data_IF_618219850793
#
_entry.id   IF_618219850793
#
_cell.length_a   1.000
_cell.length_b   1.000
_cell.length_c   1.000
_cell.angle_alpha   90.00
_cell.angle_beta   90.00
_cell.angle_gamma   90.00
#
_symmetry.space_group_name_H-M   'P 1'
#
loop_
_entity.id
_entity.type
_entity.pdbx_description
1 polymer ?
#
# COMPACT_ATOMS: atom_id res chain seq x y z
N UNK A 1 -28.33 -23.87 17.52
CA UNK A 1 -27.32 -25.14 17.18
C UNK A 1 -25.75 -24.27 17.79
N UNK A 2 -25.65 -24.46 18.99
CA UNK A 2 -24.41 -23.39 19.49
C UNK A 2 -23.34 -24.80 18.98
N UNK A 3 -22.52 -24.12 17.90
CA UNK A 3 -21.44 -24.59 17.69
C UNK A 3 -20.11 -24.20 18.72
N UNK A 4 -19.66 -25.38 19.51
CA UNK A 4 -18.58 -25.46 20.25
C UNK A 4 -17.03 -25.13 19.60
N UNK A 5 -17.15 -23.49 19.44
CA UNK A 5 -15.69 -22.73 19.28
C UNK A 5 -14.55 -23.48 19.95
N UNK A 6 -14.00 -24.39 19.70
CA UNK A 6 -12.69 -24.64 20.61
C UNK A 6 -12.26 -23.53 20.48
N UNK A 7 -11.74 -22.68 21.55
CA UNK A 7 -11.03 -22.46 22.18
C UNK A 7 -9.48 -22.00 21.07
N UNK A 8 -8.95 -21.02 21.03
CA UNK A 8 -7.59 -20.89 20.18
C UNK A 8 -6.77 -21.89 20.90
N UNK A 9 -6.41 -23.03 20.12
CA UNK A 9 -5.05 -23.84 20.27
C UNK A 9 -4.25 -23.06 20.64
N UNK A 10 -3.54 -23.17 22.19
CA UNK A 10 -2.39 -22.81 22.90
C UNK A 10 -1.24 -22.28 21.86
N UNK A 11 -1.01 -23.03 21.32
CA UNK A 11 -0.22 -23.49 19.64
C UNK A 11 0.14 -22.44 18.88
N UNK A 12 -1.25 -21.67 18.34
CA UNK A 12 -0.88 -20.57 16.93
C UNK A 12 -2.47 -19.49 17.93
N UNK A 13 -1.88 -19.52 18.96
CA UNK A 13 -2.54 -18.37 19.61
C UNK A 13 -2.06 -17.01 19.61
N UNK A 14 -2.46 -15.49 19.92
CA UNK A 14 -2.34 -14.43 19.50
C UNK A 14 -0.99 -14.58 20.74
N UNK A 15 -0.54 -14.97 21.75
CA UNK A 15 0.83 -14.97 22.93
C UNK A 15 1.63 -15.34 21.86
N UNK A 16 1.38 -16.91 21.49
CA UNK A 16 2.64 -17.53 21.19
C UNK A 16 3.60 -17.43 19.71
N UNK A 17 2.81 -17.18 19.07
CA UNK A 17 2.62 -15.74 17.62
C UNK A 17 3.31 -14.42 17.94
N UNK A 18 2.79 -13.41 18.83
CA UNK A 18 3.27 -12.16 19.34
C UNK A 18 4.92 -12.54 19.89
N UNK A 19 4.77 -13.46 20.74
CA UNK A 19 6.25 -13.53 21.85
C UNK A 19 7.19 -14.58 21.27
N UNK A 20 6.81 -15.47 19.78
CA UNK A 20 7.56 -16.45 19.62
C UNK A 20 8.16 -15.59 18.46
N UNK A 21 7.55 -14.35 17.67
CA UNK A 21 8.17 -13.84 16.68
C UNK A 21 8.98 -12.94 17.47
N UNK A 22 8.80 -12.14 18.42
CA UNK A 22 9.47 -10.87 19.34
C UNK A 22 10.87 -11.62 19.63
N UNK A 23 10.75 -12.74 19.69
CA UNK A 23 12.12 -13.74 20.11
C UNK A 23 13.04 -13.77 19.09
N UNK A 24 12.66 -14.43 17.95
CA UNK A 24 13.33 -14.41 16.90
C UNK A 24 13.71 -13.39 16.61
N UNK A 25 13.38 -11.95 16.37
CA UNK A 25 13.69 -10.64 16.18
C UNK A 25 15.29 -10.04 17.42
N UNK A 26 14.75 -10.59 18.46
CA UNK A 26 15.06 -10.35 19.87
C UNK A 26 16.68 -11.34 19.54
N UNK A 27 16.46 -12.20 18.89
CA UNK A 27 18.03 -13.47 18.74
C UNK A 27 18.57 -13.01 17.86
N UNK A 28 18.54 -12.64 16.26
CA UNK A 28 18.79 -11.98 14.98
C UNK A 28 19.11 -10.62 15.88
N UNK A 29 18.76 -9.10 16.29
CA UNK A 29 19.05 -8.48 17.22
C UNK A 29 20.37 -8.59 17.84
N UNK A 30 20.46 -9.77 19.11
CA UNK A 30 21.25 -9.82 19.70
C UNK A 30 22.51 -10.66 18.84
N UNK A 31 22.10 -12.03 17.75
CA UNK A 31 23.51 -11.49 17.09
C UNK A 31 24.34 -10.93 16.33
N UNK A 32 23.34 -10.25 15.91
CA UNK A 32 23.94 -8.56 14.79
C UNK A 32 24.86 -7.92 16.25
N UNK A 33 24.22 -7.53 17.63
CA UNK A 33 25.17 -7.22 18.22
C UNK A 33 26.02 -7.89 18.63
N UNK A 34 26.28 -8.78 18.78
CA UNK A 34 27.68 -10.04 18.95
C UNK A 34 29.05 -9.60 17.62
N UNK A 35 28.03 -9.88 16.85
CA UNK A 35 29.04 -9.56 15.34
C UNK A 35 29.46 -8.41 14.95
N UNK A 36 28.98 -7.37 15.60
CA UNK A 36 29.10 -5.67 15.16
C UNK A 36 29.37 -5.22 16.27
N UNK A 37 29.63 -5.39 17.58
CA UNK A 37 29.23 -4.84 18.84
C UNK A 37 28.23 -3.97 18.89
N UNK A 38 27.55 -3.81 17.94
CA UNK A 38 26.08 -3.17 18.22
C UNK A 38 25.26 -2.27 17.04
N UNK A 39 23.73 -2.43 17.25
CA UNK A 39 22.97 -2.41 16.15
C UNK A 39 23.18 -1.25 15.60
N UNK A 40 22.92 -0.54 14.25
CA UNK A 40 23.42 0.71 13.78
C UNK A 40 22.50 1.31 14.38
N UNK A 41 23.32 3.14 14.33
CA UNK A 41 21.61 4.02 14.90
C UNK A 41 21.23 5.08 13.83
N UNK A 42 20.44 5.90 14.27
CA UNK A 42 20.34 6.65 12.85
C UNK A 42 21.29 7.21 11.89
N UNK A 43 21.19 7.72 10.53
CA UNK A 43 21.88 7.87 9.79
C UNK A 43 23.37 6.88 9.58
N UNK A 44 23.60 6.13 10.53
CA UNK A 44 24.61 5.07 10.10
C UNK A 44 24.16 4.04 9.04
N UNK A 45 25.76 3.62 8.38
CA UNK A 45 25.13 1.57 7.55
C UNK A 45 24.27 0.84 7.74
N UNK A 46 23.28 0.71 6.70
CA UNK A 46 22.18 -0.63 7.44
C UNK A 46 21.34 0.10 8.26
N UNK A 47 21.05 1.43 8.90
CA UNK A 47 19.93 1.79 9.41
C UNK A 47 18.86 1.75 8.74
N UNK A 48 18.37 1.84 7.54
CA UNK A 48 17.73 2.07 6.99
C UNK A 48 16.88 1.01 6.35
N UNK A 49 18.01 0.12 6.33
CA UNK A 49 17.75 -1.54 5.57
C UNK A 49 16.75 -2.15 6.96
N UNK A 50 17.27 -1.92 8.27
CA UNK A 50 17.03 -2.56 9.57
C UNK A 50 15.37 -2.27 9.89
N UNK A 51 14.87 -0.44 9.12
CA UNK A 51 13.91 0.03 9.80
C UNK A 51 12.81 -0.55 7.84
N UNK A 52 13.54 -0.91 7.25
CA UNK A 52 12.50 -1.01 5.80
C UNK A 52 12.36 -2.50 6.36
N UNK A 53 13.11 -3.60 7.07
CA UNK A 53 12.63 -5.04 6.83
C UNK A 53 11.85 -4.95 8.30
N UNK A 54 11.87 -4.12 9.37
CA UNK A 54 10.68 -4.26 9.99
C UNK A 54 9.25 -3.69 10.03
N UNK A 55 9.37 -2.34 8.88
CA UNK A 55 8.22 -1.98 7.95
C UNK A 55 7.87 -3.60 7.44
N UNK A 56 8.32 -3.78 6.64
CA UNK A 56 8.34 -4.94 5.90
C UNK A 56 7.51 -5.82 6.60
N UNK A 57 7.86 -6.28 7.36
CA UNK A 57 7.17 -7.09 8.58
C UNK A 57 5.41 -6.50 8.88
N UNK A 58 5.78 -4.99 9.13
CA UNK A 58 4.24 -4.77 9.52
C UNK A 58 3.32 -4.99 8.72
N UNK A 59 3.72 -4.50 7.33
CA UNK A 59 3.07 -4.65 6.27
C UNK A 59 2.67 -6.44 5.98
N UNK A 60 3.35 -7.35 5.87
CA UNK A 60 2.98 -8.16 5.84
C UNK A 60 2.39 -8.95 7.40
N UNK A 61 2.32 -8.32 8.23
CA UNK A 61 1.26 -8.45 9.12
C UNK A 61 -0.16 -8.09 8.37
N UNK A 62 0.04 -6.80 8.26
CA UNK A 62 -1.34 -6.26 7.92
C UNK A 62 -2.12 -6.82 6.07
N UNK A 63 -1.21 -7.43 5.72
CA UNK A 63 -1.75 -8.23 4.40
C UNK A 63 -2.35 -9.76 4.66
N UNK A 64 -1.67 -10.37 6.00
CA UNK A 64 -2.31 -11.39 6.43
C UNK A 64 -3.47 -10.86 7.43
N UNK A 65 -3.63 -10.04 8.31
CA UNK A 65 -4.76 -9.59 9.07
C UNK A 65 -6.26 -8.62 8.21
N UNK A 66 -5.74 -8.46 6.91
CA UNK A 66 -6.30 -8.07 5.87
C UNK A 66 -7.06 -9.27 5.27
N UNK A 67 -6.53 -9.96 4.62
CA UNK A 67 -7.08 -11.63 4.33
C UNK A 67 -7.60 -12.35 4.98
N UNK A 68 -7.42 -12.07 6.60
CA UNK A 68 -8.07 -12.91 7.63
C UNK A 68 -9.55 -12.34 7.85
N UNK A 69 -9.73 -10.56 7.54
CA UNK A 69 -11.04 -10.12 7.59
C UNK A 69 -11.62 -9.87 5.76
N UNK A 70 -10.67 -10.36 4.92
CA UNK A 70 -11.98 -10.58 3.77
C UNK A 70 -12.71 -11.98 3.35
N UNK A 71 -11.64 -13.04 4.13
CA UNK A 71 -12.04 -14.11 4.12
C UNK A 71 -13.24 -14.77 4.83
N UNK A 72 -13.32 -13.72 6.12
CA UNK A 72 -14.33 -13.75 7.17
C UNK A 72 -14.00 -14.73 8.58
N UNK A 73 -12.75 -15.17 8.46
CA UNK A 73 -11.95 -15.75 9.39
C UNK A 73 -11.30 -15.13 11.00
N UNK A 74 -12.53 -14.20 10.77
CA UNK A 74 -11.93 -13.07 11.96
C UNK A 74 -12.88 -13.22 12.56
N UNK A 75 -12.19 -13.71 14.55
CA UNK A 75 -12.83 -13.88 15.87
C UNK A 75 -13.42 -12.46 16.24
N UNK A 76 -14.07 -12.36 16.92
CA UNK A 76 -14.79 -11.44 17.89
C UNK A 76 -13.95 -10.80 19.30
N UNK A 77 -12.94 -11.14 18.44
CA UNK A 77 -11.80 -10.22 19.73
C UNK A 77 -10.90 -9.92 19.22
N UNK A 78 -9.99 -9.02 19.84
CA UNK A 78 -9.03 -7.76 19.03
C UNK A 78 -7.40 -9.07 19.17
N UNK A 79 -7.28 -9.86 20.38
CA UNK A 79 -6.26 -11.05 20.07
C UNK A 79 -6.54 -12.05 19.58
N UNK A 80 -6.44 -11.91 17.82
CA UNK A 80 -6.03 -12.52 16.75
C UNK A 80 -4.85 -13.10 16.87
N UNK A 81 -4.47 -14.22 15.88
CA UNK A 81 -3.24 -15.13 15.46
C UNK A 81 -2.27 -13.59 14.19
N UNK A 82 -3.76 -13.36 13.74
CA UNK A 82 -3.45 -12.36 12.35
C UNK A 82 -2.97 -10.83 13.13
N UNK A 83 -3.53 -10.40 14.41
CA UNK A 83 -3.11 -8.82 15.15
C UNK A 83 -1.60 -9.57 15.55
N UNK A 84 -1.56 -10.79 16.09
CA UNK A 84 0.03 -11.20 16.75
C UNK A 84 1.07 -11.02 15.56
N UNK A 85 1.25 -11.21 14.02
CA UNK A 85 1.91 -10.97 13.24
C UNK A 85 2.40 -9.68 13.50
N UNK A 86 1.26 -8.35 13.22
CA UNK A 86 1.61 -7.34 12.46
C UNK A 86 1.72 -6.62 13.89
N UNK A 87 1.28 -6.92 15.18
CA UNK A 87 1.73 -5.63 15.83
C UNK A 87 3.00 -6.09 16.64
N UNK A 88 3.52 -7.47 16.61
CA UNK A 88 5.35 -7.94 17.00
C UNK A 88 5.76 -7.40 15.82
N UNK A 89 5.73 -7.15 14.79
CA UNK A 89 6.57 -6.46 13.81
C UNK A 89 6.50 -4.48 14.01
N UNK A 90 5.29 -4.04 14.74
CA UNK A 90 5.32 -3.17 14.76
C UNK A 90 5.95 -2.79 16.75
N UNK A 91 6.38 -3.68 17.41
CA UNK A 91 6.83 -3.85 18.12
C UNK A 91 8.16 -3.61 18.61
N UNK A 92 8.66 -5.04 17.78
CA UNK A 92 9.96 -4.62 16.83
C UNK A 92 10.32 -3.57 16.84
N UNK A 93 9.57 -2.69 15.43
CA UNK A 93 9.89 -1.44 15.31
C UNK A 93 10.32 -0.54 16.28
N UNK A 94 9.53 -0.51 16.60
CA UNK A 94 9.16 0.42 18.50
C UNK A 94 10.53 0.21 18.89
N UNK A 95 10.97 -0.85 19.81
CA UNK A 95 11.89 -1.17 20.48
C UNK A 95 13.09 -0.72 19.36
N UNK A 96 13.51 -1.20 18.49
CA UNK A 96 14.26 -0.38 17.44
C UNK A 96 14.86 1.20 17.40
N UNK A 97 13.80 1.67 17.08
CA UNK A 97 13.77 2.96 17.29
C UNK A 97 14.05 3.73 18.98
N UNK A 98 13.32 3.01 19.67
CA UNK A 98 13.45 3.12 21.21
C UNK A 98 14.91 3.10 21.94
N UNK A 99 15.51 1.93 21.51
CA UNK A 99 16.88 1.82 21.48
C UNK A 99 17.97 3.39 20.79
N UNK A 100 17.67 3.71 19.86
CA UNK A 100 18.55 4.19 18.75
C UNK A 100 18.09 5.84 19.33
N UNK A 101 17.03 5.92 19.63
CA UNK A 101 16.71 7.23 20.99
C UNK A 101 17.21 7.24 22.13
N UNK A 102 17.83 5.98 22.70
CA UNK A 102 18.09 5.65 23.72
C UNK A 102 19.67 6.93 24.13
N UNK A 103 19.60 8.25 24.72
CA UNK A 103 20.48 8.89 24.69
C UNK A 103 21.77 7.93 25.63
N UNK A 104 22.83 8.90 25.75
CA UNK A 104 24.01 8.42 26.57
C UNK A 104 23.85 8.09 28.26
N UNK A 105 22.79 9.05 28.41
CA UNK A 105 22.66 8.97 30.24
C UNK A 105 21.60 8.10 30.45
N UNK A 106 21.05 7.47 29.67
CA UNK A 106 20.05 5.78 29.82
C UNK A 106 18.62 6.63 29.48
N UNK A 107 18.40 5.63 30.27
CA UNK A 107 16.69 5.30 30.39
C UNK A 107 15.86 6.73 31.16
N UNK A 108 16.81 6.93 32.48
CA UNK A 108 16.14 7.48 33.62
C UNK A 108 16.41 8.91 32.52
N UNK A 109 16.98 9.40 32.05
CA UNK A 109 17.69 10.49 30.94
C UNK A 109 16.26 10.89 30.22
N UNK A 110 15.87 10.04 29.42
CA UNK A 110 14.74 9.64 28.41
C UNK A 110 13.32 10.08 29.26
N UNK A 111 13.12 9.45 30.48
CA UNK A 111 11.81 8.87 30.48
C UNK A 111 11.69 10.66 31.17
N UNK A 112 12.32 11.30 31.63
CA UNK A 112 12.46 12.51 32.37
C UNK A 112 12.54 13.74 31.15
N UNK A 113 13.23 13.15 29.91
CA UNK A 113 13.16 14.47 28.89
C UNK A 113 12.73 13.58 27.76
N UNK A 114 11.57 13.19 27.74
CA UNK A 114 11.21 12.76 26.09
C UNK A 114 11.32 13.23 24.94
N UNK A 115 11.08 14.26 24.77
CA UNK A 115 11.38 15.24 23.38
C UNK A 115 12.21 16.03 23.15
N UNK A 116 13.70 16.08 24.28
CA UNK A 116 15.07 15.83 24.20
C UNK A 116 15.37 15.44 22.55
N UNK A 117 15.74 13.77 22.92
CA UNK A 117 15.93 12.93 22.08
C UNK A 117 15.47 12.67 20.29
N UNK A 118 13.46 13.63 20.43
CA UNK A 118 13.11 14.34 19.37
C UNK A 118 13.26 14.91 18.22
N UNK A 119 14.50 15.69 19.56
CA UNK A 119 14.64 17.38 18.47
C UNK A 119 15.92 17.24 17.99
N UNK A 120 16.60 16.27 18.44
CA UNK A 120 17.74 15.87 17.81
C UNK A 120 18.17 15.39 16.10
N UNK A 121 16.68 15.08 15.69
CA UNK A 121 16.64 13.65 14.67
C UNK A 121 16.41 15.07 13.69
N UNK A 122 17.67 14.50 12.57
CA UNK A 122 17.59 14.88 11.21
C UNK A 122 16.08 14.92 10.70
N UNK A 123 15.90 15.76 10.03
CA UNK A 123 14.20 15.78 9.54
C UNK A 123 13.97 14.57 8.74
N UNK A 124 15.15 14.23 7.60
CA UNK A 124 14.57 12.87 6.61
C UNK A 124 14.39 11.65 7.57
N UNK A 125 15.16 11.47 8.73
CA UNK A 125 14.82 10.31 9.73
C UNK A 125 13.36 10.38 10.39
N UNK A 126 12.72 11.10 11.02
CA UNK A 126 11.45 11.88 11.34
C UNK A 126 10.50 11.04 11.14
N UNK A 127 10.00 11.05 9.91
CA UNK A 127 8.91 9.84 9.70
C UNK A 127 8.88 9.01 9.86
N UNK A 128 9.94 8.19 10.18
CA UNK A 128 10.25 6.52 10.33
C UNK A 128 9.95 6.66 11.75
N UNK A 129 10.84 7.90 12.76
CA UNK A 129 10.27 7.64 13.81
C UNK A 129 9.02 8.16 14.59
N UNK A 130 8.33 9.00 13.87
CA UNK A 130 6.96 9.60 14.02
C UNK A 130 5.70 8.24 13.55
N UNK A 131 5.88 8.19 12.27
CA UNK A 131 5.47 6.41 11.92
C UNK A 131 5.12 5.78 13.01
N UNK A 132 6.23 5.22 13.40
CA UNK A 132 6.02 4.04 14.63
C UNK A 132 5.63 4.89 15.85
N UNK A 133 5.53 5.75 16.40
CA UNK A 133 4.60 6.46 17.22
C UNK A 133 3.42 6.79 17.14
N UNK A 134 2.91 7.09 15.95
CA UNK A 134 1.43 7.21 15.65
C UNK A 134 0.95 6.03 15.55
N UNK A 135 1.33 4.94 15.20
CA UNK A 135 1.50 3.42 15.09
C UNK A 135 0.96 2.75 16.54
N UNK A 136 1.92 3.28 17.02
CA UNK A 136 1.88 2.55 18.46
C UNK A 136 0.83 3.02 19.58
N UNK A 137 0.19 4.58 19.33
CA UNK A 137 -1.08 5.33 20.03
C UNK A 137 -2.24 5.08 19.32
N UNK A 138 -2.08 4.51 18.06
CA UNK A 138 -3.41 4.15 17.22
C UNK A 138 -3.61 2.96 17.41
N UNK A 139 -2.46 1.84 17.78
CA UNK A 139 -2.80 0.37 18.45
C UNK A 139 -3.45 0.13 19.74
N UNK A 140 -3.01 0.94 20.61
CA UNK A 140 -3.55 1.25 21.76
C UNK A 140 -4.61 1.97 21.50
N UNK A 141 -5.49 2.56 20.80
CA UNK A 141 -6.81 3.45 20.66
C UNK A 141 -7.56 1.87 19.84
N UNK A 142 -7.06 1.68 19.03
CA UNK A 142 -7.40 0.46 18.24
C UNK A 142 -8.06 -0.51 19.22
N UNK A 143 -7.21 -0.83 19.57
CA UNK A 143 -7.74 -2.11 21.46
C UNK A 143 -8.93 -1.54 21.88
N UNK A 144 -8.83 -0.65 22.52
CA UNK A 144 -9.70 0.36 23.33
C UNK A 144 -11.29 0.58 22.52
N UNK A 145 -10.94 0.97 21.05
CA UNK A 145 -11.83 0.99 20.05
C UNK A 145 -13.29 -0.30 19.96
N UNK A 146 -11.74 -1.29 19.69
CA UNK A 146 -13.03 -3.12 19.74
C UNK A 146 -13.50 -3.33 20.92
N UNK A 147 -12.43 -3.12 22.10
CA UNK A 147 -13.03 -3.42 23.27
C UNK A 147 -14.43 -2.20 24.00
N UNK A 148 -14.60 -1.24 23.48
CA UNK A 148 -15.91 -0.54 24.35
C UNK A 148 -16.86 -0.34 22.50
N UNK A 149 -16.26 -0.33 21.61
CA UNK A 149 -17.63 -0.18 20.74
C UNK A 149 -18.26 -1.26 19.63
N UNK A 150 -16.83 -2.29 19.56
CA UNK A 150 -16.86 -3.74 18.82
C UNK A 150 -16.11 -3.94 17.60
N UNK A 151 -16.45 -5.15 16.94
CA UNK A 151 -15.04 -5.22 15.93
C UNK A 151 -15.99 -4.33 14.74
N UNK A 152 -15.55 -3.73 13.82
CA UNK A 152 -16.15 -2.65 12.51
C UNK A 152 -16.01 -4.02 11.39
N UNK A 153 -16.90 -3.68 10.75
CA UNK A 153 -17.28 -4.65 9.50
C UNK A 153 -17.31 -4.09 8.30
N UNK A 154 -17.15 -4.39 7.15
CA UNK A 154 -17.38 -3.56 5.77
C UNK A 154 -16.32 -2.63 5.96
N UNK A 155 -16.67 -1.55 5.47
CA UNK A 155 -15.67 -0.12 4.99
C UNK A 155 -15.52 0.41 6.11
N UNK A 156 -16.43 0.31 6.94
CA UNK A 156 -16.13 1.28 8.40
C UNK A 156 -14.92 0.86 9.13
N UNK A 157 -14.14 -0.57 8.56
CA UNK A 157 -12.95 -0.85 9.16
C UNK A 157 -11.95 0.13 8.50
N UNK A 158 -11.98 0.53 7.45
CA UNK A 158 -11.01 1.58 6.64
C UNK A 158 -11.49 2.92 7.19
N UNK A 159 -12.04 3.45 8.19
CA UNK A 159 -12.77 4.91 8.34
C UNK A 159 -12.63 4.71 9.52
N UNK A 160 -12.28 3.88 10.53
CA UNK A 160 -12.14 4.58 12.37
C UNK A 160 -10.67 5.15 12.44
N UNK A 161 -10.69 6.31 13.19
CA UNK A 161 -10.17 6.99 13.29
C UNK A 161 -8.77 6.56 14.09
N UNK A 162 -8.68 4.99 14.81
CA UNK A 162 -7.62 4.30 15.10
C UNK A 162 -6.95 3.92 13.16
N UNK A 163 -7.53 2.77 12.95
CA UNK A 163 -7.30 2.74 11.37
C UNK A 163 -6.57 3.17 10.42
N UNK A 164 -7.53 4.41 10.54
CA UNK A 164 -6.61 5.51 9.60
C UNK A 164 -5.14 6.10 10.49
N UNK A 165 -4.94 6.05 11.79
CA UNK A 165 -3.95 6.49 12.49
C UNK A 165 -2.67 4.94 12.28
N UNK A 166 -3.04 4.29 12.34
CA UNK A 166 -2.28 2.99 11.88
C UNK A 166 -1.92 2.86 10.24
N UNK A 167 -2.89 3.27 9.34
CA UNK A 167 -2.50 3.25 8.09
C UNK A 167 -1.46 4.22 7.99
N UNK A 168 -1.54 5.83 8.83
CA UNK A 168 -0.60 7.08 7.89
C UNK A 168 0.99 6.30 8.84
N UNK A 169 0.84 5.69 10.25
CA UNK A 169 2.36 5.50 11.01
C UNK A 169 2.80 3.93 9.81
N UNK A 170 2.04 3.50 9.53
CA UNK A 170 2.68 2.34 8.60
C UNK A 170 3.12 2.49 7.34
N UNK A 171 2.27 4.03 6.79
CA UNK A 171 3.15 4.49 5.56
C UNK A 171 4.15 5.34 5.95
N UNK A 172 4.19 6.10 6.49
CA UNK A 172 5.68 6.89 7.47
C UNK A 172 6.55 5.88 7.37
N UNK A 173 6.63 4.89 8.37
CA UNK A 173 7.35 4.26 8.82
C UNK A 173 7.74 3.21 7.51
N UNK A 174 7.05 2.49 6.77
CA UNK A 174 7.51 1.99 5.53
C UNK A 174 8.68 2.73 4.41
N UNK A 175 7.67 4.26 4.31
CA UNK A 175 8.73 5.07 3.18
C UNK A 175 9.81 5.82 4.30
N UNK A 176 10.37 5.94 5.28
CA UNK A 176 11.41 6.38 5.87
C UNK A 176 12.75 6.06 5.60
N UNK A 177 13.21 5.12 4.91
CA UNK A 177 14.15 4.97 3.65
C UNK A 177 13.93 6.02 1.96
N UNK A 178 12.98 6.05 2.12
CA UNK A 178 12.56 6.93 0.93
C UNK A 178 12.97 8.59 1.03
N UNK A 179 12.88 8.95 2.36
CA UNK A 179 13.41 10.13 3.00
C UNK A 179 14.62 10.47 3.01
N UNK A 180 14.96 9.17 3.84
CA UNK A 180 16.83 9.04 3.92
C UNK A 180 17.07 9.72 2.48
N UNK A 181 16.71 8.52 1.65
CA UNK A 181 17.33 8.60 0.40
C UNK A 181 17.06 10.24 -0.10
N UNK A 182 15.61 10.74 0.17
CA UNK A 182 15.89 11.96 -0.89
C UNK A 182 16.24 13.22 -0.16
N UNK A 183 16.63 13.05 1.13
CA UNK A 183 17.58 14.41 1.39
C UNK A 183 19.43 13.63 0.89
N UNK A 184 19.60 12.56 0.62
CA UNK A 184 21.14 12.25 -0.26
C UNK A 184 21.11 12.13 -1.39
N UNK A 185 21.94 13.60 -2.22
CA UNK A 185 22.10 13.58 -3.47
C UNK A 185 22.16 12.55 -3.96
N UNK A 186 22.89 11.42 -3.77
CA UNK A 186 23.96 10.53 -4.32
C UNK A 186 22.96 9.28 -4.22
N UNK A 187 22.12 9.08 -3.51
CA UNK A 187 21.24 7.92 -3.13
C UNK A 187 21.01 7.83 -4.13
N UNK A 188 20.50 6.32 -4.76
CA UNK A 188 19.56 5.93 -5.81
C UNK A 188 20.08 6.61 -7.55
N UNK A 189 21.02 7.30 -7.66
CA UNK A 189 21.42 7.97 -8.62
C UNK A 189 21.63 6.57 -10.06
N UNK A 190 22.62 5.32 -9.50
CA UNK A 190 23.18 4.66 -10.27
C UNK A 190 22.72 3.25 -10.11
N UNK A 191 21.95 2.44 -10.97
CA UNK A 191 21.65 0.98 -11.03
C UNK A 191 20.33 0.42 -9.80
N UNK A 192 19.92 -0.89 -10.44
CA UNK A 192 18.94 -0.69 -9.21
C UNK A 192 19.41 -1.36 -8.05
N UNK A 193 20.27 -1.89 -7.92
CA UNK A 193 21.38 -2.22 -6.43
C UNK A 193 20.95 -1.23 -5.36
N UNK A 194 21.58 0.12 -5.85
CA UNK A 194 21.29 1.42 -5.00
C UNK A 194 19.70 1.87 -4.95
N UNK A 195 18.72 1.59 -5.81
CA UNK A 195 17.66 1.84 -5.67
C UNK A 195 16.60 0.99 -4.47
N UNK A 196 17.04 -0.06 -4.47
CA UNK A 196 16.31 -1.53 -3.74
C UNK A 196 15.37 -1.07 -2.35
N UNK A 197 16.12 -0.34 -1.60
CA UNK A 197 15.31 0.56 -0.71
C UNK A 197 14.02 1.51 -0.77
N UNK A 198 14.48 2.32 -1.83
CA UNK A 198 13.42 3.27 -2.68
C UNK A 198 12.36 2.16 -3.17
N UNK A 199 12.70 1.63 -4.13
CA UNK A 199 11.81 0.79 -4.70
C UNK A 199 10.95 -0.32 -3.86
N UNK A 200 11.45 -0.77 -2.56
CA UNK A 200 10.48 -1.47 -1.79
C UNK A 200 9.55 -0.43 -0.81
N UNK A 201 10.68 0.68 -0.19
CA UNK A 201 9.78 2.03 0.63
C UNK A 201 8.87 2.42 0.25
N UNK A 202 9.01 2.78 -1.44
CA UNK A 202 7.97 3.26 -2.07
C UNK A 202 6.43 1.91 -2.57
N UNK A 203 7.01 1.20 -3.15
CA UNK A 203 6.18 -0.19 -3.46
C UNK A 203 5.09 -0.24 -1.73
N UNK A 204 5.99 -0.71 -1.03
CA UNK A 204 5.22 -0.48 0.57
C UNK A 204 4.19 0.36 1.25
N UNK A 205 4.43 1.56 0.56
CA UNK A 205 3.52 2.83 1.33
C UNK A 205 2.63 2.82 0.08
N UNK A 206 2.62 2.71 -0.91
CA UNK A 206 1.95 2.39 -2.19
C UNK A 206 0.84 1.69 -2.02
N UNK A 207 1.13 0.17 -1.30
CA UNK A 207 0.78 -0.70 -1.02
C UNK A 207 -0.40 -0.55 -0.14
N UNK A 208 0.13 -0.26 1.26
CA UNK A 208 -0.49 0.54 1.76
C UNK A 208 -1.53 1.36 1.52
N UNK A 209 -1.69 2.50 1.19
CA UNK A 209 -2.30 3.52 0.00
C UNK A 209 -3.56 2.97 -0.62
N UNK A 210 -3.09 2.06 -0.91
CA UNK A 210 -4.33 1.08 -2.17
C UNK A 210 -5.27 0.01 -1.06
N UNK A 211 -4.52 -0.03 0.30
CA UNK A 211 -5.45 -1.13 1.27
C UNK A 211 -6.44 0.54 1.65
N UNK A 212 -5.98 1.37 2.13
CA UNK A 212 -6.83 2.49 2.55
C UNK A 212 -7.91 3.14 1.73
N UNK A 213 -7.92 3.08 0.31
CA UNK A 213 -8.47 3.16 -0.96
C UNK A 213 -9.02 2.18 -1.50
N UNK A 214 -9.11 1.05 -0.64
CA UNK A 214 -10.07 -0.22 -1.23
C UNK A 214 -11.44 0.01 -1.89
N UNK A 215 -11.90 0.53 -1.33
CA UNK A 215 -13.44 1.04 -1.79
C UNK A 215 -13.44 1.25 -3.15
N UNK A 216 -12.34 2.19 -3.56
CA UNK A 216 -12.40 2.50 -5.13
C UNK A 216 -11.30 1.45 -6.04
N UNK A 217 -10.81 0.76 -5.41
CA UNK A 217 -9.88 0.29 -6.40
C UNK A 217 -10.40 -0.80 -7.00
N UNK A 218 -10.79 -1.01 -7.92
CA UNK A 218 -11.23 -1.97 -9.28
C UNK A 218 -10.71 -3.07 -9.05
N UNK A 219 -9.46 -3.40 -8.75
CA UNK A 219 -8.96 -4.82 -8.95
C UNK A 219 -9.25 -5.40 -7.59
N UNK A 220 -9.69 -4.81 -6.68
CA UNK A 220 -9.79 -5.86 -5.66
C UNK A 220 -11.44 -5.62 -5.74
N UNK A 221 -12.10 -4.56 -6.33
CA UNK A 221 -13.59 -4.67 -6.20
C UNK A 221 -14.10 -4.32 -7.51
N UNK A 222 -14.02 -5.62 -8.48
CA UNK A 222 -14.17 -5.20 -9.77
C UNK A 222 -15.76 -4.90 -10.18
N UNK A 223 -16.17 -4.06 -10.77
CA UNK A 223 -17.54 -3.03 -10.99
C UNK A 223 -17.90 -3.94 -11.67
N UNK A 224 -17.83 -4.82 -12.48
CA UNK A 224 -18.45 -6.21 -13.26
C UNK A 224 -18.89 -7.44 -11.94
N UNK A 225 -18.67 -7.36 -11.10
CA UNK A 225 -18.69 -8.12 -9.83
C UNK A 225 -20.28 -8.00 -9.29
N UNK A 226 -20.86 -6.44 -9.28
CA UNK A 226 -21.97 -5.52 -9.01
C UNK A 226 -22.79 -5.78 -9.94
N UNK A 227 -22.53 -5.98 -11.13
CA UNK A 227 -23.29 -6.12 -12.69
C UNK A 227 -23.35 -7.81 -12.90
N UNK A 228 -22.76 -8.65 -12.47
CA UNK A 228 -22.83 -10.38 -12.33
C UNK A 228 -23.51 -10.61 -11.61
N UNK A 229 -23.43 -10.56 -10.36
CA UNK A 229 -24.48 -11.03 -8.73
C UNK A 229 -25.40 -10.43 -9.47
N UNK A 230 -26.47 -12.29 -9.75
CA UNK A 230 -28.62 -11.43 -9.92
C UNK A 230 -29.24 -11.27 -8.45
N UNK A 231 -28.43 -11.00 -7.58
CA UNK A 231 -28.89 -11.04 -6.46
C UNK A 231 -28.94 -9.30 -5.96
N UNK A 232 -27.66 -8.64 -7.06
CA UNK A 232 -27.64 -7.14 -6.72
C UNK A 232 -28.57 -6.44 -8.04
N UNK A 233 -29.52 -5.81 -8.00
CA UNK A 233 -30.40 -5.11 -8.66
C UNK A 233 -30.09 -3.95 -9.35
N UNK A 234 -28.13 -3.59 -9.02
CA UNK A 234 -27.62 -2.28 -9.56
C UNK A 234 -27.40 -2.46 -10.87
N UNK A 235 -27.60 -3.37 -12.06
CA UNK A 235 -27.31 -3.01 -12.86
C UNK A 235 -28.76 -3.53 -13.61
N UNK A 236 -29.96 -3.70 -12.90
CA UNK A 236 -30.60 -3.98 -13.57
C UNK A 236 -31.79 -2.66 -13.25
N UNK A 237 -32.70 -1.93 -14.37
CA UNK A 237 -33.11 -0.75 -15.18
C UNK A 237 -32.62 0.35 -14.21
N UNK A 238 -32.67 1.16 -13.49
CA UNK A 238 -32.53 2.71 -13.27
C UNK A 238 -31.02 3.12 -12.60
N UNK A 239 -30.34 1.78 -11.84
CA UNK A 239 -29.33 1.52 -11.18
C UNK A 239 -27.81 1.47 -11.93
N UNK A 240 -27.99 1.25 -13.48
CA UNK A 240 -27.02 1.50 -14.58
C UNK A 240 -25.76 2.59 -13.90
N UNK A 241 -26.54 3.78 -13.91
CA UNK A 241 -25.79 5.11 -13.91
C UNK A 241 -25.15 5.32 -12.86
N UNK A 242 -25.47 4.65 -11.49
CA UNK A 242 -24.87 4.89 -10.12
C UNK A 242 -23.77 3.90 -10.15
N UNK A 243 -23.87 2.65 -10.69
CA UNK A 243 -22.89 1.37 -11.02
C UNK A 243 -21.64 2.01 -11.74
N UNK A 244 -22.15 2.82 -13.01
CA UNK A 244 -21.17 2.82 -13.84
C UNK A 244 -20.02 4.68 -13.08
N UNK A 245 -21.16 5.20 -12.88
CA UNK A 245 -20.61 6.60 -12.02
C UNK A 245 -19.33 6.28 -10.91
N UNK A 246 -19.58 5.32 -9.86
CA UNK A 246 -18.54 4.78 -8.80
C UNK A 246 -17.82 4.17 -9.38
N UNK A 247 -17.62 3.58 -10.68
CA UNK A 247 -16.41 2.64 -11.50
C UNK A 247 -15.62 3.70 -11.72
N UNK A 248 -16.16 4.85 -12.55
CA UNK A 248 -15.56 6.22 -13.52
C UNK A 248 -14.80 7.25 -12.06
N UNK A 249 -15.39 7.16 -10.95
CA UNK A 249 -14.85 7.70 -9.56
C UNK A 249 -13.85 6.86 -9.23
N UNK A 250 -14.15 5.84 -9.06
CA UNK A 250 -13.26 4.89 -8.73
C UNK A 250 -11.78 4.70 -9.72
N UNK A 251 -11.96 4.82 -10.72
CA UNK A 251 -10.51 5.14 -11.80
C UNK A 251 -10.25 6.13 -11.73
N UNK A 252 -10.65 7.36 -11.30
CA UNK A 252 -10.02 8.56 -11.62
C UNK A 252 -8.74 8.74 -9.91
N UNK A 253 -9.76 7.82 -9.26
CA UNK A 253 -8.95 8.22 -8.11
C UNK A 253 -7.60 7.59 -7.62
N UNK A 254 -7.68 6.16 -8.70
CA UNK A 254 -6.46 5.50 -8.95
C UNK A 254 -5.64 5.94 -10.05
N UNK A 255 -6.01 6.60 -11.09
CA UNK A 255 -4.93 7.17 -12.10
C UNK A 255 -4.83 8.47 -11.08
N UNK A 256 -5.32 9.18 -10.33
CA UNK A 256 -4.77 10.35 -9.01
C UNK A 256 -3.62 9.40 -8.37
N UNK A 257 -3.83 8.48 -7.59
CA UNK A 257 -2.95 7.74 -6.74
C UNK A 257 -1.62 7.15 -7.39
N UNK A 258 -1.97 6.56 -8.38
CA UNK A 258 -0.89 6.12 -9.47
C UNK A 258 0.00 7.49 -9.95
N UNK A 259 -0.15 8.51 -10.60
CA UNK A 259 0.22 9.51 -10.46
C UNK A 259 1.18 10.24 -9.37
N UNK A 260 0.15 10.55 -8.53
CA UNK A 260 1.06 10.94 -7.35
C UNK A 260 2.19 9.90 -7.16
N UNK A 261 2.33 8.72 -6.74
CA UNK A 261 2.95 7.55 -6.74
C UNK A 261 4.50 7.97 -7.50
N UNK A 262 4.23 8.30 -8.92
CA UNK A 262 4.99 7.96 -9.45
C UNK A 262 5.94 9.57 -9.65
N UNK A 263 5.30 10.83 -9.41
CA UNK A 263 5.41 11.77 -9.23
C UNK A 263 6.84 11.86 -8.41
N UNK A 264 6.54 11.41 -7.22
CA UNK A 264 7.50 11.26 -5.53
C UNK A 264 8.44 10.52 -6.58
N UNK A 265 8.71 9.20 -6.71
CA UNK A 265 9.75 8.91 -7.29
C UNK A 265 10.71 9.57 -8.85
N UNK A 266 9.74 9.82 -9.59
CA UNK A 266 10.19 10.50 -10.73
C UNK A 266 11.25 11.93 -10.70
N UNK A 267 10.53 12.72 -9.34
CA UNK A 267 10.59 13.97 -9.44
C UNK A 267 12.69 14.06 -8.67
N UNK A 268 12.70 12.96 -8.07
CA UNK A 268 14.13 12.89 -7.44
C UNK A 268 15.04 11.51 -8.05
N UNK A 269 14.53 11.11 -8.71
CA UNK A 269 15.56 9.59 -9.41
C UNK A 269 15.14 9.48 -10.70
N UNK A 270 15.91 8.89 -11.11
CA UNK A 270 15.67 8.45 -12.74
C UNK A 270 15.60 6.90 -12.07
N UNK A 271 14.67 6.49 -12.85
CA UNK A 271 14.54 4.95 -13.27
C UNK A 271 15.45 3.94 -13.38
N UNK A 272 16.07 3.37 -12.21
CA UNK A 272 17.27 2.13 -13.05
C UNK A 272 16.16 1.01 -13.59
N UNK A 273 16.65 -0.08 -14.52
CA UNK A 273 16.33 -0.58 -15.46
C UNK A 273 15.61 -1.55 -14.09
N UNK A 274 14.20 -2.46 -14.05
CA UNK A 274 14.39 -3.09 -13.26
C UNK A 274 13.30 -2.03 -12.42
N UNK A 275 13.68 -0.89 -11.78
CA UNK A 275 12.82 -0.09 -10.82
C UNK A 275 11.53 -0.13 -10.71
N UNK A 276 10.93 0.28 -12.10
CA UNK A 276 9.17 0.41 -11.89
C UNK A 276 8.50 -1.16 -12.11
N UNK A 277 9.29 -2.74 -12.75
CA UNK A 277 8.85 -3.50 -12.93
C UNK A 277 8.67 -4.01 -11.37
N UNK A 278 9.62 -4.00 -10.69
CA UNK A 278 9.57 -4.46 -8.94
C UNK A 278 8.68 -3.61 -8.41
N UNK A 279 8.40 -2.39 -8.04
CA UNK A 279 7.87 -1.31 -7.19
C UNK A 279 6.21 -2.10 -7.79
N UNK A 280 5.84 -1.95 -8.94
CA UNK A 280 4.84 -2.34 -9.59
C UNK A 280 4.46 -4.26 -8.92
N UNK A 281 5.15 -4.65 -9.11
CA UNK A 281 4.90 -5.92 -8.80
C UNK A 281 5.05 -6.61 -7.21
N UNK A 282 5.55 -5.52 -6.50
CA UNK A 282 5.25 -5.39 -5.27
C UNK A 282 3.84 -5.20 -5.32
N UNK A 283 3.51 -4.28 -5.71
CA UNK A 283 1.87 -4.10 -5.16
C UNK A 283 1.07 -5.18 -5.80
N UNK A 284 1.57 -5.60 -7.07
CA UNK A 284 0.64 -6.57 -7.48
C UNK A 284 0.38 -7.28 -6.61
N UNK A 285 1.72 -7.90 -6.50
CA UNK A 285 1.66 -9.09 -5.17
C UNK A 285 0.52 -8.85 -3.82
N UNK A 286 0.80 -7.66 -3.35
CA UNK A 286 -0.44 -7.18 -2.08
C UNK A 286 -1.39 -7.13 -2.67
N UNK A 287 -2.21 -6.52 -3.99
CA UNK A 287 -3.59 -6.75 -4.25
C UNK A 287 -3.83 -8.01 -4.78
N UNK A 288 -2.77 -9.18 -4.84
CA UNK A 288 -3.45 -10.32 -5.26
C UNK A 288 -3.84 -11.12 -3.69
N UNK A 289 -3.13 -10.48 -2.70
CA UNK A 289 -3.45 -10.97 -1.32
C UNK A 289 -5.27 -10.47 -1.29
N UNK A 290 -5.12 -9.50 -1.32
CA UNK A 290 -6.26 -8.20 -1.08
C UNK A 290 -7.60 -8.93 -2.08
N UNK A 291 -7.45 -9.73 -2.99
CA UNK A 291 -8.33 -10.18 -3.87
C UNK A 291 -8.73 -11.76 -3.76
N UNK A 292 -8.22 -12.42 -2.37
CA UNK A 292 -7.78 -13.56 -1.96
C UNK A 292 -7.37 -14.48 -2.79
N UNK A 293 -6.33 -13.77 -3.36
CA UNK A 293 -5.57 -14.69 -4.61
C UNK A 293 -5.84 -14.92 -5.73
N UNK A 294 -6.90 -13.92 -6.20
CA UNK A 294 -7.35 -14.00 -7.64
C UNK A 294 -6.29 -14.00 -8.45
N UNK A 295 -6.06 -15.18 -9.48
CA UNK A 295 -5.30 -16.12 -10.65
C UNK A 295 -5.44 -14.35 -11.35
N UNK A 296 -6.14 -13.42 -11.90
CA UNK A 296 -6.51 -12.85 -12.52
C UNK A 296 -5.62 -11.13 -12.54
N UNK A 297 -5.68 -10.96 -10.86
CA UNK A 297 -5.12 -9.73 -10.58
C UNK A 297 -3.48 -9.74 -10.96
N UNK A 298 -3.14 -11.54 -10.25
CA UNK A 298 -1.49 -11.23 -10.55
C UNK A 298 -0.76 -11.64 -11.72
N UNK A 299 -1.79 -12.05 -13.01
CA UNK A 299 -1.34 -12.18 -14.51
C UNK A 299 -1.74 -10.87 -14.80
N UNK A 300 -2.25 -10.32 -14.82
CA UNK A 300 -2.47 -8.66 -15.33
C UNK A 300 -1.48 -7.38 -14.95
N UNK A 301 -1.84 -8.03 -13.32
CA UNK A 301 -0.51 -6.61 -12.76
C UNK A 301 0.85 -7.11 -13.12
N UNK A 302 1.68 -8.35 -13.44
CA UNK A 302 2.32 -8.36 -14.09
C UNK A 302 2.60 -8.03 -15.62
N UNK A 303 1.33 -8.28 -16.44
CA UNK A 303 1.48 -7.89 -17.63
C UNK A 303 1.68 -6.38 -17.52
N UNK A 304 1.32 -5.56 -16.85
CA UNK A 304 1.13 -3.83 -16.47
C UNK A 304 2.49 -3.37 -16.16
N UNK A 305 3.18 -4.18 -15.11
CA UNK A 305 4.34 -4.02 -14.58
C UNK A 305 5.63 -4.41 -15.51
N UNK A 306 5.07 -5.25 -16.60
CA UNK A 306 6.50 -5.74 -18.20
C UNK A 306 6.20 -4.64 -18.77
N UNK A 307 4.59 -3.82 -19.49
CA UNK A 307 4.81 -2.89 -20.02
C UNK A 307 5.17 -1.85 -19.55
N UNK A 308 4.69 -1.19 -18.38
CA UNK A 308 5.42 -0.19 -18.17
C UNK A 308 6.84 0.04 -18.11
N UNK A 309 7.65 -1.33 -17.68
CA UNK A 309 9.09 -1.11 -17.77
C UNK A 309 9.65 -1.17 -18.92
N UNK A 310 9.08 -1.92 -20.26
CA UNK A 310 9.24 -1.59 -21.21
C UNK A 310 9.31 -0.46 -22.09
N UNK A 311 8.26 0.69 -21.48
CA UNK A 311 8.04 1.90 -21.24
C UNK A 311 8.86 2.65 -21.52
N UNK A 312 10.32 2.03 -20.16
CA UNK A 312 11.18 3.64 -19.67
C UNK A 312 11.84 4.28 -20.82
N UNK A 313 12.31 3.70 -22.38
CA UNK A 313 12.40 4.59 -23.19
C UNK A 313 11.49 5.58 -23.46
N UNK A 314 10.08 5.53 -23.50
CA UNK A 314 9.61 6.74 -23.41
C UNK A 314 9.45 7.82 -21.98
N UNK A 315 10.17 7.70 -21.34
CA UNK A 315 10.48 8.62 -20.22
C UNK A 315 11.88 9.36 -20.47
N UNK A 316 12.94 8.71 -20.68
CA UNK A 316 14.48 8.51 -21.30
C UNK A 316 14.35 9.46 -22.37
N UNK A 317 13.41 9.66 -23.43
CA UNK A 317 13.25 10.52 -25.38
C UNK A 317 12.28 11.66 -24.59
N UNK A 318 10.89 11.04 -23.92
CA UNK A 318 10.19 12.16 -24.11
C UNK A 318 9.92 12.83 -22.20
N UNK A 319 10.25 12.21 -21.46
CA UNK A 319 10.60 12.70 -20.27
C UNK A 319 9.30 11.95 -19.28
N UNK A 320 8.87 12.53 -17.99
CA UNK A 320 7.59 12.13 -17.05
C UNK A 320 6.37 12.76 -17.84
N UNK A 321 6.23 13.80 -18.14
CA UNK A 321 5.12 14.59 -19.15
C UNK A 321 4.40 13.59 -20.08
N UNK A 322 5.08 12.90 -20.81
CA UNK A 322 4.58 12.05 -21.73
C UNK A 322 4.21 10.50 -21.19
N UNK A 323 5.47 10.08 -19.83
CA UNK A 323 5.40 8.48 -19.47
C UNK A 323 4.40 8.52 -18.47
N UNK A 324 4.08 9.05 -17.47
CA UNK A 324 2.98 9.16 -16.30
C UNK A 324 1.68 8.78 -16.82
N UNK A 325 0.94 9.75 -18.01
CA UNK A 325 0.40 9.37 -18.59
C UNK A 325 -0.35 8.42 -19.25
N UNK A 326 0.84 7.60 -20.01
CA UNK A 326 1.30 7.00 -20.44
C UNK A 326 0.88 5.47 -19.95
N UNK A 327 1.75 5.52 -18.51
CA UNK A 327 1.31 4.25 -17.32
C UNK A 327 0.04 4.18 -16.94
N UNK A 328 -0.30 5.50 -16.81
CA UNK A 328 -2.03 5.45 -16.11
C UNK A 328 -2.97 5.16 -16.98
N UNK A 329 -2.58 5.32 -18.82
CA UNK A 329 -3.47 5.11 -19.55
C UNK A 329 -3.41 2.94 -19.80
N UNK A 330 -2.01 2.59 -19.49
CA UNK A 330 -2.16 0.98 -19.47
C UNK A 330 -2.27 0.43 -18.41
N UNK A 331 -2.54 1.04 -17.32
CA UNK A 331 -2.98 0.20 -15.98
C UNK A 331 -4.65 0.16 -16.52
N UNK A 332 -5.29 1.30 -16.91
CA UNK A 332 -6.62 1.00 -17.36
C UNK A 332 -6.68 0.32 -18.31
N UNK A 333 -6.13 0.38 -19.41
CA UNK A 333 -6.38 -0.74 -20.54
C UNK A 333 -6.04 -2.36 -20.03
N UNK A 334 -5.10 -2.38 -19.23
CA UNK A 334 -4.92 -3.87 -18.36
C UNK A 334 -6.43 -4.29 -17.95
N UNK A 335 -6.16 -3.02 -17.03
CA UNK A 335 -7.67 -3.49 -16.16
C UNK A 335 -9.11 -3.65 -16.96
N UNK A 336 -9.32 -3.09 -17.98
CA UNK A 336 -9.94 -3.37 -19.00
C UNK A 336 -10.33 -5.03 -19.59
N UNK A 337 -8.90 -5.15 -20.06
CA UNK A 337 -8.70 -6.66 -20.80
C UNK A 337 -9.30 -7.46 -19.63
N UNK A 338 -8.81 -7.53 -18.03
CA UNK A 338 -9.01 -8.22 -17.47
C UNK A 338 -10.30 -8.35 -17.20
N UNK A 339 -11.34 -7.38 -17.10
CA UNK A 339 -12.88 -7.07 -17.13
C UNK A 339 -13.33 -7.93 -17.85
N UNK A 340 -12.93 -7.81 -18.99
CA UNK A 340 -13.40 -8.72 -20.47
C UNK A 340 -13.10 -10.32 -20.32
N UNK A 341 -11.68 -10.35 -19.90
CA UNK A 341 -11.14 -12.05 -19.96
C UNK A 341 -12.14 -12.87 -19.14
N UNK A 342 -12.85 -12.24 -17.67
CA UNK A 342 -13.49 -12.32 -16.88
C UNK A 342 -14.63 -12.54 -17.27
N UNK A 343 -15.56 -11.57 -17.93
CA UNK A 343 -16.58 -11.40 -18.18
C UNK A 343 -17.27 -12.53 -19.62
N UNK A 344 -16.17 -13.41 -20.22
CA UNK A 344 -16.35 -14.08 -21.25
C UNK A 344 -16.31 -15.53 -21.08
N UNK A 345 -15.50 -15.73 -19.78
CA UNK A 345 -15.62 -17.23 -18.71
C UNK A 345 -16.63 -17.17 -18.18
N UNK A 346 -17.60 -16.08 -17.83
CA UNK A 346 -18.89 -16.40 -17.63
C UNK A 346 -19.80 -16.33 -18.56
N UNK A 347 -19.79 -17.41 -19.16
CA UNK A 347 -20.53 -18.19 -20.47
C UNK A 347 -21.90 -17.49 -20.55
N UNK A 348 -22.51 -16.53 -20.12
CA UNK A 348 -24.02 -16.38 -19.84
C UNK A 348 -23.98 -14.89 -19.81
N UNK A 349 -22.85 -14.63 -19.56
CA UNK A 349 -22.89 -12.77 -19.66
C UNK A 349 -24.00 -12.10 -20.33
N UNK A 350 -24.62 -13.03 -21.23
CA UNK A 350 -25.49 -12.33 -22.19
C UNK A 350 -26.76 -12.05 -21.70
N UNK A 351 -27.13 -12.07 -20.18
CA UNK A 351 -27.87 -11.38 -19.50
C UNK A 351 -28.24 -10.21 -19.49
N UNK A 352 -27.40 -9.52 -19.90
CA UNK A 352 -27.68 -7.90 -19.76
C UNK A 352 -28.12 -7.06 -20.66
N UNK A 353 -28.13 -7.33 -22.18
CA UNK A 353 -28.39 -7.20 -23.32
C UNK A 353 -29.84 -7.16 -23.58
N UNK A 354 -31.18 -7.22 -23.07
CA UNK A 354 -32.20 -6.85 -23.31
C UNK A 354 -32.34 -5.52 -24.61
N UNK A 355 -31.75 -5.67 -25.87
CA UNK A 355 -32.18 -4.74 -26.78
C UNK A 355 -30.29 -4.83 -27.32
N UNK A 356 -30.54 -5.02 -28.54
CA UNK A 356 -29.64 -5.21 -29.58
C UNK A 356 -28.25 -3.94 -29.12
N UNK A 357 -27.73 -3.55 -28.35
CA UNK A 357 -27.66 -2.43 -28.14
C UNK A 357 -25.84 -3.13 -28.34
N UNK A 358 -25.17 -2.63 -29.61
CA UNK A 358 -24.26 -3.38 -30.33
C UNK A 358 -22.10 -2.49 -29.21
N UNK A 359 -22.99 -1.82 -28.39
CA UNK A 359 -22.16 -0.63 -27.85
C UNK A 359 -21.69 -1.58 -26.68
N UNK A 360 -22.89 -2.27 -25.75
CA UNK A 360 -22.00 -2.52 -24.46
C UNK A 360 -21.31 -3.77 -24.77
N UNK A 361 -20.32 -3.40 -23.77
CA UNK A 361 -19.07 -4.65 -23.82
C UNK A 361 -19.47 -5.19 -22.92
N UNK A 362 -19.05 -6.76 -22.45
CA UNK A 362 -19.20 -8.17 -22.04
C UNK A 362 -19.64 -8.24 -20.66
N UNK A 363 -18.63 -6.76 -20.07
CA UNK A 363 -18.42 -6.47 -18.47
C UNK A 363 -19.43 -5.67 -18.36
N UNK A 364 -20.52 -4.96 -18.95
CA UNK A 364 -21.98 -3.58 -18.77
C UNK A 364 -20.85 -2.35 -19.39
N UNK A 365 -20.06 -2.11 -19.74
CA UNK A 365 -19.55 -0.42 -20.47
C UNK A 365 -19.98 -0.68 -21.48
N UNK A 366 -20.43 0.69 -21.87
CA UNK A 366 -20.71 0.83 -23.37
C UNK A 366 -18.99 1.19 -23.90
N UNK A 367 -18.65 1.02 -25.11
CA UNK A 367 -17.93 1.40 -25.70
C UNK A 367 -16.98 2.80 -25.71
N UNK A 368 -17.98 3.87 -25.27
CA UNK A 368 -18.00 5.48 -25.06
C UNK A 368 -17.59 5.73 -23.74
N UNK A 369 -18.35 4.74 -22.54
CA UNK A 369 -17.42 4.86 -21.42
C UNK A 369 -16.09 4.51 -21.38
N UNK A 370 -16.09 3.27 -21.53
CA UNK A 370 -14.56 2.51 -21.86
C UNK A 370 -13.84 3.04 -22.25
N UNK A 371 -13.79 4.15 -23.39
CA UNK A 371 -12.83 5.15 -23.80
C UNK A 371 -12.68 6.35 -23.48
N UNK A 372 -14.09 6.76 -23.15
CA UNK A 372 -14.14 8.02 -22.61
C UNK A 372 -12.97 8.10 -21.21
N UNK A 373 -13.29 6.73 -20.37
CA UNK A 373 -12.03 6.81 -19.03
C UNK A 373 -10.79 6.74 -19.46
N UNK A 374 -10.66 5.72 -20.44
CA UNK A 374 -8.93 5.79 -21.00
C UNK A 374 -8.60 7.25 -21.08
N UNK A 375 -9.53 7.97 -21.74
CA UNK A 375 -8.48 9.43 -22.42
C UNK A 375 -8.41 10.14 -20.98
N UNK A 376 -9.81 10.42 -19.98
CA UNK A 376 -9.90 11.06 -19.02
C UNK A 376 -8.62 10.64 -18.02
N UNK A 377 -8.68 9.29 -17.46
CA UNK A 377 -7.22 9.20 -17.01
C UNK A 377 -5.58 9.20 -17.47
N UNK A 378 -5.67 9.33 -18.75
CA UNK A 378 -4.64 9.74 -19.54
C UNK A 378 -4.44 11.88 -19.37
N UNK A 379 -5.36 12.11 -18.96
CA UNK A 379 -5.87 13.70 -19.05
C UNK A 379 -5.52 13.72 -17.28
N UNK A 380 -5.68 12.93 -16.18
CA UNK A 380 -5.20 13.19 -15.03
C UNK A 380 -4.17 12.80 -14.37
N UNK A 381 -3.45 11.85 -15.61
CA UNK A 381 -2.04 11.92 -15.41
C UNK A 381 -1.05 13.11 -16.28
N UNK A 382 -1.97 13.33 -16.79
CA UNK A 382 -0.76 14.57 -17.90
C UNK A 382 -1.24 15.83 -16.75
N UNK A 383 -2.27 15.98 -16.40
CA UNK A 383 -2.25 17.44 -15.33
C UNK A 383 -1.65 17.55 -14.13
N UNK A 384 -1.50 15.94 -13.54
CA UNK A 384 -0.74 15.42 -12.45
C UNK A 384 0.91 16.11 -12.99
N UNK A 385 1.24 15.33 -14.11
CA UNK A 385 2.72 15.32 -14.35
C UNK A 385 3.12 17.07 -14.75
N UNK A 386 1.99 17.67 -15.21
CA UNK A 386 2.38 19.18 -15.46
C UNK A 386 2.80 19.90 -13.81
N UNK A 387 1.93 19.60 -13.05
CA UNK A 387 1.88 19.68 -11.55
C UNK A 387 2.92 19.43 -10.81
N UNK A 388 3.83 18.06 -11.15
CA UNK A 388 4.78 17.93 -10.85
C UNK A 388 5.98 18.27 -11.59
N UNK A 389 6.09 18.45 -12.95
CA UNK A 389 6.90 18.63 -13.30
C UNK A 389 6.94 20.48 -14.23
N UNK A 390 6.85 21.25 -13.45
CA UNK A 390 6.60 22.89 -14.21
C UNK A 390 7.56 23.02 -14.89
N UNK A 391 7.64 23.54 -16.26
CA UNK A 391 8.71 24.33 -16.74
C UNK A 391 9.52 25.37 -16.63
N UNK A 392 8.81 25.99 -16.08
CA UNK A 392 9.28 27.22 -14.85
C UNK A 392 9.52 27.12 -13.58
N UNK A 393 10.47 26.78 -12.88
CA UNK A 393 10.83 26.89 -11.46
C UNK A 393 11.01 28.12 -11.08
N UNK A 394 9.98 29.01 -10.56
CA UNK A 394 10.09 29.97 -9.93
C UNK A 394 11.38 29.89 -9.40
N UNK A 395 12.29 31.06 -9.46
CA UNK A 395 13.67 31.63 -8.81
C UNK A 395 13.09 31.48 -7.43
N UNK A 396 13.17 31.08 -6.78
CA UNK A 396 12.96 31.12 -4.68
C UNK A 396 13.46 32.07 -4.39
N UNK A 397 13.65 33.51 -4.54
CA UNK A 397 14.72 33.92 -3.33
C UNK A 397 14.45 33.83 -2.47
N UNK A 398 15.35 32.49 -2.36
CA UNK A 398 15.97 32.70 -0.49
C UNK A 398 16.22 33.65 0.16
N UNK A 399 15.10 35.23 0.44
CA UNK A 399 16.31 36.29 1.26
C UNK A 399 16.10 35.78 2.61
#
# INVERSE_FOLDING_TARGET
>A
MAGNHAGPDLLFGFPTIFFGTLAVAGSLGFFFNMKWGRLPKIGEKYYDVIVLTLGLWCLVGLLIDSFAHISGTVDDTFFTPWHAIWYSGATAYGAYIFYVLLPEEGISHMIRNPFESLKGIEPQHKPGVYGIIIFGISGVGDMIWHETLGVESSLDILLSPTHIGLFIGLIMSVSAPVWSAWADPSSGIKGLKSQMLLVFGIGAAWSVILLMFRFANLWIAPIESFCYSSQLNLCKNDRYEDALSIGLQSLYIQAGITSAMLIIFLQRWEPARGSMFLILTFNTVSLFVYTEFDRNVIYMGLVWAILVELALPIYHKLGAKIYIPFIVSTQLIVLIASWYIRASDIANATYWIEGNDLHVLPFGWTIHSTIGSVVICAVIGWLASIIGFPNHQPEMNLK
#
